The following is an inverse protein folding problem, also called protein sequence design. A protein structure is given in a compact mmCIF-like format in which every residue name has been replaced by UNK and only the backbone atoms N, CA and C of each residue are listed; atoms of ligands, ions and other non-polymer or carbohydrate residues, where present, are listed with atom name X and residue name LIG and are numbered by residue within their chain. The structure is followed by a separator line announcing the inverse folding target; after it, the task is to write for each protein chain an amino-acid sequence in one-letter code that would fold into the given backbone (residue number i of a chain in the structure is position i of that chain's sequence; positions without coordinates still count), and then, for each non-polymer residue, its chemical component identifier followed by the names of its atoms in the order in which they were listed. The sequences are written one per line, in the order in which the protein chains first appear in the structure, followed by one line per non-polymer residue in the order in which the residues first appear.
data_IF_719945650121
#
_entry.id   IF_719945650121
#
_cell.length_a   1.000
_cell.length_b   1.000
_cell.length_c   1.000
_cell.angle_alpha   90.00
_cell.angle_beta   90.00
_cell.angle_gamma   90.00
#
_symmetry.space_group_name_H-M   'P 1'
#
loop_
_entity.id
_entity.type
_entity.pdbx_description
1 polymer ?
#
# COMPACT_ATOMS: atom_id res chain seq x y z
N UNK A 1 26.00 9.01 -9.81
CA UNK A 1 25.03 8.71 -8.92
C UNK A 1 23.70 8.52 -9.47
N UNK A 2 23.11 8.80 -10.64
CA UNK A 2 21.54 8.83 -11.33
C UNK A 2 20.58 7.64 -11.28
N UNK A 3 21.11 6.67 -10.75
CA UNK A 3 20.20 5.20 -11.09
C UNK A 3 19.94 4.48 -9.33
N UNK A 4 20.11 5.20 -8.30
CA UNK A 4 20.04 4.48 -6.99
C UNK A 4 18.59 4.44 -6.61
N UNK A 5 17.56 5.34 -7.33
CA UNK A 5 15.67 5.41 -6.89
C UNK A 5 15.48 4.19 -8.03
N UNK A 6 16.16 4.38 -9.01
CA UNK A 6 15.41 2.59 -9.70
C UNK A 6 15.94 1.56 -8.99
N UNK A 7 17.28 1.56 -8.88
CA UNK A 7 17.47 0.09 -7.74
C UNK A 7 16.67 -0.28 -7.04
N UNK A 8 16.43 0.64 -6.47
CA UNK A 8 15.45 0.10 -4.81
C UNK A 8 14.07 0.23 -5.62
N UNK A 9 13.78 0.45 -6.31
CA UNK A 9 12.15 -0.01 -6.36
C UNK A 9 12.33 -0.84 -7.63
N UNK A 10 13.46 -1.35 -8.28
CA UNK A 10 13.55 -2.53 -9.00
C UNK A 10 13.43 -3.78 -7.93
N UNK A 11 14.49 -3.58 -6.66
CA UNK A 11 14.69 -4.28 -5.51
C UNK A 11 13.52 -4.53 -4.97
N UNK A 12 12.53 -3.89 -4.38
CA UNK A 12 10.95 -4.01 -4.15
C UNK A 12 10.06 -4.49 -4.92
N UNK A 13 10.39 -4.40 -6.16
CA UNK A 13 9.17 -5.58 -7.01
C UNK A 13 10.16 -6.96 -7.32
N UNK A 14 11.07 -6.75 -7.01
CA UNK A 14 11.71 -8.33 -6.95
C UNK A 14 11.58 -8.98 -5.36
N UNK A 15 11.42 -8.00 -4.34
CA UNK A 15 11.09 -8.57 -3.07
C UNK A 15 10.36 -9.05 -3.08
N UNK A 16 8.93 -8.64 -3.62
CA UNK A 16 7.62 -8.57 -3.11
C UNK A 16 7.72 -10.16 -3.85
N UNK A 17 7.41 -10.88 -4.49
CA UNK A 17 7.73 -12.40 -4.71
C UNK A 17 7.96 -13.45 -3.57
N UNK A 18 9.24 -12.54 -2.85
CA UNK A 18 10.10 -13.66 -2.34
C UNK A 18 9.49 -13.15 -0.64
N UNK A 19 8.41 -12.10 -0.47
CA UNK A 19 7.59 -11.58 0.48
C UNK A 19 6.06 -12.36 0.70
N UNK A 20 5.66 -12.98 -0.70
CA UNK A 20 4.54 -13.62 -0.90
C UNK A 20 4.87 -14.89 -0.63
N UNK A 21 6.15 -15.68 -0.73
CA UNK A 21 6.48 -16.82 -0.66
C UNK A 21 6.39 -16.93 1.04
N UNK A 22 7.30 -16.41 1.38
CA UNK A 22 7.79 -16.27 3.03
C UNK A 22 6.48 -16.36 3.66
N UNK A 23 5.17 -15.68 3.44
CA UNK A 23 3.91 -15.54 4.29
C UNK A 23 3.22 -16.76 3.53
N UNK A 24 3.46 -17.67 3.05
CA UNK A 24 2.66 -18.77 2.75
C UNK A 24 3.02 -19.73 2.75
N UNK A 25 4.57 -19.79 3.50
CA UNK A 25 4.73 -20.76 4.19
C UNK A 25 4.45 -21.14 5.85
N UNK A 26 3.89 -19.82 5.96
CA UNK A 26 3.09 -19.64 7.15
C UNK A 26 3.84 -20.49 8.51
N UNK A 27 4.77 -20.41 9.00
CA UNK A 27 6.02 -20.67 10.18
C UNK A 27 5.99 -19.17 10.82
N UNK A 28 6.50 -19.23 12.20
CA UNK A 28 6.98 -18.14 12.68
C UNK A 28 8.03 -17.17 12.34
N UNK A 29 8.96 -18.07 11.85
CA UNK A 29 10.11 -17.70 11.32
C UNK A 29 10.21 -16.64 10.14
N UNK A 30 9.26 -17.60 9.34
CA UNK A 30 8.95 -16.96 7.73
C UNK A 30 7.84 -15.73 8.08
N UNK A 31 7.06 -15.35 8.99
CA UNK A 31 6.02 -14.50 8.86
C UNK A 31 6.84 -13.42 9.69
N UNK A 32 7.91 -13.45 10.21
CA UNK A 32 8.37 -12.42 10.81
C UNK A 32 9.41 -11.90 9.69
N UNK A 33 9.96 -12.75 9.11
CA UNK A 33 10.86 -12.16 7.36
C UNK A 33 10.14 -11.57 6.67
N UNK A 34 9.06 -12.25 6.66
CA UNK A 34 7.99 -11.17 5.67
C UNK A 34 7.27 -9.74 5.99
N UNK A 35 7.12 -9.95 7.28
CA UNK A 35 7.24 -8.61 7.67
C UNK A 35 8.22 -7.62 7.97
N UNK A 36 9.65 -8.27 8.52
CA UNK A 36 10.37 -7.45 8.04
C UNK A 36 10.52 -7.01 6.75
N UNK A 37 10.61 -7.30 5.55
CA UNK A 37 10.81 -7.46 4.16
C UNK A 37 9.75 -6.51 3.75
N UNK A 38 8.47 -6.47 4.47
CA UNK A 38 7.15 -5.33 4.21
C UNK A 38 7.53 -4.14 4.52
N UNK A 39 8.07 -3.52 5.85
CA UNK A 39 8.36 -2.67 6.59
C UNK A 39 9.59 -2.49 5.74
N UNK A 40 10.54 -2.91 5.84
CA UNK A 40 11.65 -2.88 5.08
C UNK A 40 11.20 -1.99 3.36
N UNK A 41 10.52 -2.25 2.49
CA UNK A 41 10.07 -2.21 1.62
C UNK A 41 9.28 -0.83 1.42
N UNK A 42 8.74 -0.94 2.64
CA UNK A 42 7.56 0.65 2.66
C UNK A 42 8.41 2.04 3.10
N UNK A 43 9.16 1.22 4.14
CA UNK A 43 10.11 2.80 4.39
C UNK A 43 11.18 2.88 3.30
N UNK A 44 11.68 1.96 2.54
CA UNK A 44 12.36 2.48 1.21
C UNK A 44 11.98 3.57 0.31
N UNK A 45 10.45 3.04 0.27
CA UNK A 45 9.39 3.96 -0.67
C UNK A 45 10.15 5.71 0.02
N UNK A 46 9.56 5.75 1.00
CA UNK A 46 9.07 7.29 1.33
C UNK A 46 11.18 7.46 1.61
N UNK A 47 11.88 7.33 1.85
CA UNK A 47 13.17 7.60 1.76
C UNK A 47 13.97 7.74 0.24
N UNK A 48 13.05 7.35 -0.40
CA UNK A 48 13.66 6.82 -1.96
C UNK A 48 13.09 8.12 -2.58
N UNK A 49 11.33 8.66 -2.21
CA UNK A 49 10.97 9.84 -2.96
C UNK A 49 11.30 10.87 -1.96
N UNK A 50 12.12 10.70 -0.79
CA UNK A 50 12.54 11.94 -0.17
C UNK A 50 13.72 12.34 -1.09
N UNK A 51 14.77 11.62 -1.26
CA UNK A 51 15.81 11.39 -2.00
C UNK A 51 15.74 12.56 -3.27
N UNK A 52 15.30 11.88 -4.08
CA UNK A 52 14.89 11.86 -5.34
C UNK A 52 14.22 13.69 -5.33
N UNK A 53 13.51 13.90 -4.48
CA UNK A 53 13.06 15.37 -4.31
C UNK A 53 14.05 16.14 -3.40
N UNK A 54 14.88 16.05 -2.82
CA UNK A 54 16.08 16.63 -2.48
C UNK A 54 17.18 17.28 -3.35
N UNK A 55 17.86 16.26 -3.74
CA UNK A 55 18.75 16.40 -5.35
C UNK A 55 18.07 16.60 -6.76
N UNK A 56 16.98 16.50 -7.12
CA UNK A 56 16.29 16.73 -7.51
C UNK A 56 16.85 15.57 -9.15
N UNK A 57 17.46 14.72 -8.45
CA UNK A 57 17.56 13.50 -9.00
C UNK A 57 16.53 12.07 -9.06
N UNK A 58 16.18 12.62 -10.70
CA UNK A 58 15.23 11.23 -10.72
C UNK A 58 14.93 11.04 -12.66
N UNK A 59 15.34 10.24 -13.16
CA UNK A 59 15.13 9.56 -14.27
C UNK A 59 13.43 9.62 -14.66
N UNK A 60 13.20 9.73 -15.65
CA UNK A 60 11.95 9.84 -16.40
C UNK A 60 11.05 8.15 -15.87
N UNK A 61 11.74 7.39 -16.34
CA UNK A 61 11.76 5.63 -16.49
C UNK A 61 11.22 5.06 -14.29
N UNK A 62 12.46 6.54 -13.91
CA UNK A 62 11.98 5.76 -12.29
C UNK A 62 10.76 7.02 -11.63
N UNK A 63 10.35 7.53 -12.13
CA UNK A 63 8.85 8.14 -12.26
C UNK A 63 8.05 7.26 -12.21
N UNK A 64 7.80 6.59 -13.01
CA UNK A 64 6.32 5.03 -13.86
C UNK A 64 7.10 4.34 -12.75
N UNK A 65 8.46 3.98 -12.14
CA UNK A 65 8.39 2.61 -11.71
C UNK A 65 8.10 2.44 -10.60
N UNK A 66 8.34 3.85 -9.63
CA UNK A 66 8.17 3.88 -8.36
C UNK A 66 6.82 3.48 -8.07
N UNK A 67 5.73 4.19 -8.59
CA UNK A 67 4.25 4.03 -8.44
C UNK A 67 3.81 2.84 -8.84
N UNK A 68 4.63 1.76 -9.39
CA UNK A 68 4.15 0.25 -9.77
C UNK A 68 4.64 -0.66 -8.16
N UNK A 69 6.05 0.18 -8.45
CA UNK A 69 6.33 -0.82 -6.89
C UNK A 69 6.03 -0.61 -5.96
N UNK A 70 5.42 -0.09 -5.38
CA UNK A 70 4.48 0.68 -4.58
C UNK A 70 3.34 -0.74 -4.39
N UNK A 71 2.51 -0.15 -5.77
CA UNK A 71 1.06 -0.96 -5.17
C UNK A 71 1.47 -2.46 -5.80
N UNK A 72 2.52 -2.70 -6.75
CA UNK A 72 3.11 -4.40 -6.06
C UNK A 72 3.13 -4.89 -4.95
N UNK A 73 3.71 -4.09 -4.38
CA UNK A 73 4.04 -4.39 -2.60
C UNK A 73 2.71 -4.60 -2.11
N UNK A 74 2.07 -3.40 -1.75
CA UNK A 74 1.29 -3.51 -1.13
C UNK A 74 0.06 -4.62 -1.72
N UNK A 75 -0.70 -4.49 -2.72
CA UNK A 75 -1.48 -5.12 -3.65
C UNK A 75 -0.82 -6.57 -3.31
N UNK A 76 -0.13 -6.52 -3.51
CA UNK A 76 0.78 -8.35 -3.49
C UNK A 76 0.37 -8.82 -1.95
N UNK A 77 1.18 -7.88 -1.24
CA UNK A 77 0.47 -8.59 0.31
C UNK A 77 -0.91 -8.73 0.39
N UNK A 78 -2.00 -7.98 0.05
CA UNK A 78 -3.40 -7.99 0.11
C UNK A 78 -3.39 -9.07 -0.52
N UNK A 79 -3.36 -9.59 -1.86
CA UNK A 79 -3.39 -10.76 -2.16
C UNK A 79 -3.37 -11.74 -1.58
N UNK A 80 -1.66 -11.62 -1.21
CA UNK A 80 -1.51 -13.03 -0.02
C UNK A 80 -2.11 -13.72 1.06
N UNK A 81 -2.86 -11.89 1.78
CA UNK A 81 -3.45 -12.30 3.13
C UNK A 81 -5.05 -13.03 2.76
N UNK A 82 -5.52 -12.58 1.03
CA UNK A 82 -6.87 -13.39 0.89
C UNK A 82 -6.72 -14.62 1.00
N UNK A 83 -5.51 -15.35 0.85
CA UNK A 83 -5.42 -16.44 1.12
C UNK A 83 -5.21 -16.99 2.57
N UNK A 84 -4.52 -16.67 3.64
CA UNK A 84 -4.07 -16.92 4.67
C UNK A 84 -5.35 -16.03 5.77
N UNK A 85 -6.18 -15.57 5.75
CA UNK A 85 -6.80 -14.95 6.38
C UNK A 85 -8.12 -14.34 5.53
N UNK A 86 -8.97 -15.67 4.77
CA UNK A 86 -9.64 -14.79 3.66
C UNK A 86 -11.29 -14.33 4.36
N UNK A 87 -11.89 -14.53 5.46
CA UNK A 87 -12.81 -14.07 6.61
C UNK A 87 -12.73 -12.74 6.87
N UNK A 88 -10.88 -12.37 6.73
CA UNK A 88 -10.90 -10.97 7.50
C UNK A 88 -11.24 -10.38 6.26
N UNK A 89 -10.40 -10.76 5.24
CA UNK A 89 -10.01 -10.26 3.66
C UNK A 89 -11.12 -10.21 2.40
N UNK A 90 -12.28 -9.81 2.22
CA UNK A 90 -12.77 -10.17 1.41
C UNK A 90 -12.11 -9.39 0.23
N UNK A 91 -12.61 -10.35 -1.03
CA UNK A 91 -12.02 -9.90 -2.21
C UNK A 91 -12.49 -8.66 -2.59
N UNK A 92 -13.99 -8.27 -2.69
CA UNK A 92 -14.13 -6.73 -2.96
C UNK A 92 -13.89 -5.62 -2.66
N UNK A 93 -12.90 -5.72 -1.50
CA UNK A 93 -12.87 -4.69 -0.56
C UNK A 93 -11.30 -4.11 -1.35
N UNK A 94 -10.52 -5.54 -1.46
CA UNK A 94 -9.23 -5.41 -2.29
C UNK A 94 -9.22 -5.11 -3.88
N UNK A 95 -10.57 -5.29 -4.27
CA UNK A 95 -10.66 -4.70 -5.79
C UNK A 95 -11.44 -2.87 -5.98
N UNK A 96 -12.21 -2.92 -4.48
CA UNK A 96 -12.22 -1.45 -4.87
C UNK A 96 -10.80 -0.70 -3.92
N UNK A 97 -9.90 -1.10 -3.66
CA UNK A 97 -8.32 -0.29 -3.47
C UNK A 97 -8.11 -0.30 -4.32
N UNK A 98 -7.40 -1.46 -4.77
CA UNK A 98 -6.93 -1.82 -6.47
C UNK A 98 -7.77 -0.78 -7.50
N UNK A 99 -9.16 -0.97 -7.78
CA UNK A 99 -9.39 0.49 -8.79
C UNK A 99 -9.54 1.49 -8.49
N UNK A 100 -9.72 1.94 -7.19
CA UNK A 100 -9.54 3.19 -6.96
C UNK A 100 -7.72 3.38 -6.74
N UNK A 101 -6.89 2.96 -6.65
CA UNK A 101 -5.34 3.40 -6.79
C UNK A 101 -4.92 3.39 -8.08
N UNK A 102 -5.51 2.50 -9.13
CA UNK A 102 -5.07 2.61 -10.50
C UNK A 102 -5.97 4.25 -11.12
N UNK A 103 -7.26 4.21 -10.93
CA UNK A 103 -7.98 5.51 -11.20
C UNK A 103 -7.08 6.47 -10.90
N UNK A 104 -6.99 6.92 -9.62
CA UNK A 104 -6.37 8.30 -9.04
C UNK A 104 -5.23 8.27 -9.59
N UNK A 105 -4.09 6.85 -9.83
CA UNK A 105 -2.64 7.37 -10.32
C UNK A 105 -2.99 7.81 -12.11
N UNK A 106 -4.27 6.79 -12.66
CA UNK A 106 -4.10 7.27 -13.89
C UNK A 106 -4.74 8.99 -14.17
N UNK A 107 -5.60 8.79 -13.15
CA UNK A 107 -6.11 10.60 -13.60
C UNK A 107 -4.84 11.63 -13.35
N UNK A 108 -4.31 11.25 -12.37
CA UNK A 108 -2.69 12.49 -12.20
C UNK A 108 -2.01 12.25 -13.24
N UNK A 109 -1.82 11.46 -13.81
CA UNK A 109 -0.80 11.00 -15.20
C UNK A 109 -1.30 11.46 -16.09
N UNK A 110 -3.00 11.91 -16.48
CA UNK A 110 -3.38 12.38 -17.10
C UNK A 110 -3.40 13.93 -17.03
N UNK A 111 -3.62 14.72 -15.62
CA UNK A 111 -3.80 16.00 -15.68
C UNK A 111 -2.40 16.76 -15.51
N UNK A 112 -1.31 15.94 -15.46
CA UNK A 112 0.19 16.13 -15.09
C UNK A 112 0.54 16.37 -17.25
N UNK A 113 -0.36 15.83 -17.89
CA UNK A 113 -0.35 16.23 -19.75
C UNK A 113 -0.85 16.97 -20.10
N UNK A 114 -1.85 17.84 -19.13
CA UNK A 114 -2.65 18.90 -19.76
C UNK A 114 -2.05 19.84 -18.94
N UNK A 115 -1.48 20.42 -17.87
CA UNK A 115 -0.97 21.00 -16.94
C UNK A 115 -1.91 21.48 -16.04
N UNK A 116 -2.60 20.81 -15.80
CA UNK A 116 -3.47 21.24 -14.16
C UNK A 116 -2.46 20.39 -13.52
N UNK A 117 -1.47 20.95 -12.38
CA UNK A 117 -0.79 20.38 -11.03
C UNK A 117 -1.87 20.33 -9.98
N UNK A 118 -2.88 19.22 -10.29
CA UNK A 118 -3.08 18.42 -9.01
C UNK A 118 -2.31 18.54 -7.77
N UNK A 119 -1.89 19.52 -7.47
CA UNK A 119 -1.24 19.21 -6.15
C UNK A 119 -1.85 18.49 -4.67
N UNK A 120 -0.88 17.10 -4.28
CA UNK A 120 -1.76 16.16 -3.74
C UNK A 120 -2.27 16.83 -2.51
N UNK A 121 -2.98 16.88 -2.13
CA UNK A 121 -4.01 17.05 -0.51
C UNK A 121 -3.22 15.99 0.24
N UNK A 122 -3.25 16.58 1.44
CA UNK A 122 -3.06 15.68 2.74
C UNK A 122 -3.92 14.62 2.74
N UNK A 123 -4.86 14.58 2.26
CA UNK A 123 -5.91 13.68 2.27
C UNK A 123 -5.32 12.29 1.49
N UNK A 124 -4.09 12.51 0.36
CA UNK A 124 -4.06 11.08 -0.22
C UNK A 124 -2.34 10.68 1.20
N UNK A 125 -1.72 11.71 1.73
CA UNK A 125 -1.13 11.19 2.94
C UNK A 125 -2.02 10.14 3.81
N UNK A 126 -2.73 10.53 4.05
CA UNK A 126 -3.40 9.94 5.41
C UNK A 126 -3.86 8.47 5.22
N UNK A 127 -4.42 8.17 3.45
CA UNK A 127 -5.07 7.13 3.12
C UNK A 127 -4.20 6.04 3.21
N UNK A 128 -2.57 6.59 2.82
CA UNK A 128 -1.60 5.58 2.69
C UNK A 128 -1.16 5.19 3.96
N UNK A 129 -1.12 5.94 4.79
CA UNK A 129 -0.55 5.68 6.17
C UNK A 129 -1.64 4.79 7.35
N UNK A 130 -2.41 4.86 6.80
CA UNK A 130 -3.78 4.81 7.65
C UNK A 130 -3.80 2.66 6.61
N UNK A 131 -3.58 2.51 5.62
CA UNK A 131 -3.27 1.44 4.77
C UNK A 131 -2.32 0.52 5.07
N UNK A 132 -1.14 0.92 5.18
CA UNK A 132 0.12 0.30 5.85
C UNK A 132 0.52 0.14 7.02
N UNK A 133 -0.58 0.94 8.11
CA UNK A 133 -0.67 0.83 9.31
C UNK A 133 -1.45 -0.70 9.55
N UNK A 134 -2.54 -0.57 8.99
CA UNK A 134 -3.24 -1.83 8.62
C UNK A 134 -2.62 -3.03 8.53
N UNK A 135 -2.22 -2.49 7.12
CA UNK A 135 -1.50 -4.49 6.91
C UNK A 135 0.30 -5.12 8.01
N UNK A 136 0.49 -3.48 8.35
CA UNK A 136 1.84 -3.86 9.14
C UNK A 136 1.13 -5.03 10.47
N UNK A 137 -0.05 -4.41 11.05
CA UNK A 137 -0.53 -4.64 12.12
C UNK A 137 -1.10 -5.99 11.68
N UNK A 138 -1.52 -6.58 10.91
CA UNK A 138 -1.90 -7.68 10.25
C UNK A 138 -0.64 -8.88 10.24
N UNK A 139 -0.02 -8.12 9.68
CA UNK A 139 1.66 -9.06 9.34
C UNK A 139 2.12 -9.36 10.90
N UNK A 140 1.89 -8.54 11.69
CA UNK A 140 3.20 -8.42 13.01
C UNK A 140 1.72 -9.55 14.29
N UNK A 141 0.13 -9.33 13.68
CA UNK A 141 -0.53 -10.79 14.50
C UNK A 141 -0.41 -11.69 13.96
N UNK A 142 -0.06 -12.18 12.54
CA UNK A 142 0.24 -13.24 12.12
C UNK A 142 1.56 -13.63 12.42
N UNK A 143 2.47 -13.02 12.55
CA UNK A 143 3.59 -13.98 13.28
C UNK A 143 3.41 -13.74 14.50
N UNK A 144 2.65 -13.07 15.44
CA UNK A 144 2.48 -13.25 16.67
C UNK A 144 1.41 -14.39 16.77
N UNK A 145 0.90 -14.88 16.15
CA UNK A 145 -0.26 -16.04 16.33
C UNK A 145 0.41 -17.64 16.23
N UNK A 146 1.65 -17.58 15.44
CA UNK A 146 2.60 -18.63 15.55
C UNK A 146 3.63 -19.37 16.91
N UNK A 147 3.63 -17.95 17.78
CA UNK A 147 4.00 -18.01 18.55
C UNK A 147 3.14 -19.52 19.63
N UNK A 148 3.84 -20.64 19.72
CA UNK A 148 2.95 -21.39 21.11
C UNK A 148 2.78 -20.99 22.35
N UNK A 149 1.60 -21.48 22.80
CA UNK A 149 1.00 -21.17 24.29
C UNK A 149 -0.25 -20.05 24.04
N UNK A 150 -0.37 -19.55 25.27
CA UNK A 150 -1.43 -19.21 25.37
C UNK A 150 -1.09 -17.58 24.52
N UNK A 151 -0.45 -16.62 24.51
CA UNK A 151 0.41 -15.89 23.72
C UNK A 151 -0.36 -16.16 22.52
N UNK A 152 0.41 -16.69 21.36
CA UNK A 152 -0.24 -17.22 20.35
C UNK A 152 -1.92 -16.86 20.07
N UNK A 153 -2.50 -17.54 20.76
CA UNK A 153 -3.93 -18.05 20.78
C UNK A 153 -4.70 -16.53 21.20
N UNK A 154 -4.48 -15.58 22.06
CA UNK A 154 -4.77 -14.37 22.07
C UNK A 154 -4.16 -13.78 20.37
N UNK A 155 -3.50 -13.96 19.96
CA UNK A 155 -3.55 -13.12 18.52
C UNK A 155 -4.46 -13.96 17.25
N UNK A 156 -4.14 -15.22 17.53
CA UNK A 156 -5.70 -16.06 16.95
C UNK A 156 -7.39 -16.01 17.43
N UNK A 157 -7.12 -15.50 18.62
CA UNK A 157 -8.75 -14.65 18.76
C UNK A 157 -8.60 -13.18 17.86
N UNK A 158 -7.90 -12.54 17.96
CA UNK A 158 -8.05 -11.29 17.61
C UNK A 158 -7.98 -11.54 15.77
N UNK A 159 -7.23 -12.19 15.42
CA UNK A 159 -7.44 -12.32 13.76
C UNK A 159 -8.73 -13.06 13.07
N UNK A 160 -9.18 -13.88 14.42
CA UNK A 160 -10.71 -14.38 14.00
C UNK A 160 -11.68 -13.20 14.36
N UNK A 161 -11.37 -12.08 15.18
CA UNK A 161 -12.21 -11.54 15.33
C UNK A 161 -13.33 -10.17 14.83
N UNK A 162 -14.41 -10.33 14.17
CA UNK A 162 -15.12 -9.91 13.11
C UNK A 162 -14.63 -8.11 13.16
N UNK A 163 -14.24 -7.42 14.58
CA UNK A 163 -14.01 -6.05 14.61
C UNK A 163 -12.35 -6.08 13.12
N UNK A 164 -11.86 -7.26 13.09
CA UNK A 164 -10.85 -6.85 11.80
C UNK A 164 -11.26 -6.85 10.66
N UNK A 165 -12.12 -7.40 9.87
CA UNK A 165 -12.70 -7.68 8.92
C UNK A 165 -13.59 -5.61 8.81
N UNK A 166 -14.04 -5.41 9.82
CA UNK A 166 -14.87 -3.93 9.81
C UNK A 166 -13.79 -2.90 9.68
N UNK A 167 -12.85 -3.42 10.37
CA UNK A 167 -11.72 -2.67 10.12
C UNK A 167 -10.90 -1.99 8.87
N UNK A 168 -11.03 -3.02 8.58
CA UNK A 168 -10.18 -3.23 6.88
C UNK A 168 -11.72 -2.64 5.92
N UNK A 169 -12.85 -2.79 6.19
CA UNK A 169 -13.59 -1.86 5.96
C UNK A 169 -13.83 -1.03 5.46
N UNK A 170 -13.88 -0.12 7.18
CA UNK A 170 -13.06 1.15 7.14
C UNK A 170 -12.12 1.93 6.67
N UNK A 171 -11.08 1.28 6.55
CA UNK A 171 -10.01 1.18 5.50
C UNK A 171 -10.32 1.66 4.49
N UNK A 172 -11.02 0.50 3.61
CA UNK A 172 -11.50 0.31 1.93
C UNK A 172 -12.31 1.17 1.76
N UNK A 173 -13.12 1.91 3.03
CA UNK A 173 -13.64 2.91 2.95
C UNK A 173 -13.55 4.06 2.64
N UNK A 174 -12.63 4.83 3.60
CA UNK A 174 -11.44 5.71 3.68
C UNK A 174 -11.22 5.83 2.26
N UNK A 175 -10.02 4.88 1.91
CA UNK A 175 -9.79 4.69 0.32
C UNK A 175 -10.45 5.71 -0.64
N UNK A 176 -11.58 4.52 -0.74
CA UNK A 176 -12.59 4.92 -1.45
C UNK A 176 -12.88 6.47 -1.71
N UNK A 177 -13.50 7.07 -0.64
CA UNK A 177 -14.50 8.45 -0.36
C UNK A 177 -12.79 9.27 -0.30
N UNK A 178 -11.27 9.06 -0.51
CA UNK A 178 -9.95 10.13 -1.04
C UNK A 178 -10.16 9.70 -2.06
N UNK A 179 -10.66 8.82 -2.77
CA UNK A 179 -10.30 8.84 -4.38
C UNK A 179 -11.91 9.60 -4.75
N UNK A 180 -12.72 9.42 -4.10
CA UNK A 180 -14.11 10.77 -5.05
C UNK A 180 -13.82 11.76 -4.45
N UNK A 181 -12.61 12.41 -4.05
CA UNK A 181 -12.87 13.80 -3.52
C UNK A 181 -11.43 14.10 -4.47
N UNK A 182 -10.52 13.74 -4.80
CA UNK A 182 -9.77 13.67 -5.82
C UNK A 182 -10.82 13.72 -7.68
N UNK A 183 -11.54 13.09 -7.48
CA UNK A 183 -12.76 13.36 -8.78
C UNK A 183 -13.20 14.63 -8.94
N UNK A 184 -13.92 15.34 -7.54
CA UNK A 184 -14.68 16.11 -7.45
C UNK A 184 -13.55 17.21 -7.18
N UNK A 185 -12.38 17.65 -6.32
CA UNK A 185 -11.34 18.70 -6.99
C UNK A 185 -10.95 18.54 -8.71
N UNK A 186 -10.82 17.65 -9.55
CA UNK A 186 -10.24 17.77 -10.78
C UNK A 186 -11.43 18.27 -11.48
N UNK A 187 -13.01 17.67 -11.05
CA UNK A 187 -13.58 18.45 -11.75
C UNK A 187 -13.91 20.07 -11.73
N UNK A 188 -13.85 20.34 -10.70
CA UNK A 188 -13.75 21.74 -10.38
C UNK A 188 -13.29 22.70 -10.80
N UNK A 189 -11.62 21.85 -11.06
CA UNK A 189 -10.48 23.06 -11.77
C UNK A 189 -10.93 22.52 -13.27
N UNK A 190 -11.65 21.48 -13.73
CA UNK A 190 -11.76 21.58 -15.61
C UNK A 190 -13.24 22.43 -15.47
N UNK A 191 -14.15 23.03 -14.94
CA UNK A 191 -15.23 23.71 -15.47
C UNK A 191 -14.74 24.92 -14.83
N UNK A 192 -14.07 25.81 -14.50
CA UNK A 192 -13.52 26.98 -14.04
C UNK A 192 -13.86 27.27 -13.10
N UNK A 193 -14.37 26.61 -12.13
CA UNK A 193 -15.32 27.12 -11.11
C UNK A 193 -14.49 27.38 -9.48
N UNK A 194 -13.19 27.56 -10.10
CA UNK A 194 -11.80 27.45 -8.29
C UNK A 194 -11.11 28.48 -8.66
N UNK A 195 -11.74 29.68 -9.50
CA UNK A 195 -10.29 30.75 -9.48
C UNK A 195 -11.28 31.95 -8.93
#
# INVERSE_FOLDING_TARGET
MKHVPNVLSIARIAVTPLLLYLLLQNTLTTSVWALVLFVLGAISDYYDGQLARKYGVGTSFGKYLDPLADKVLVLGTFIALIFIIPEQVPIWAIALIALRDISVTGLRSWARRTGADLRTSNTAKFKTTVQLTWLIMMLTFIAAAQIPGQFGEVFIGFLAASFMYWLLVLVTMITVGTGLHYFSEYNKREDGSGA
#
